data_IF_799404929599
#
_entry.id   IF_799404929599
#
_cell.length_a   1.000
_cell.length_b   1.000
_cell.length_c   1.000
_cell.angle_alpha   90.00
_cell.angle_beta   90.00
_cell.angle_gamma   90.00
#
_symmetry.space_group_name_H-M   'P 1'
#
loop_
_entity.id
_entity.type
_entity.pdbx_description
1 polymer ?
#
# COMPACT_ATOMS: atom_id res chain seq x y z
N UNK A 1 -6.98 -29.73 -25.81
CA UNK A 1 -6.13 -29.80 -24.90
C UNK A 1 -4.71 -28.35 -24.38
N UNK A 2 -4.82 -27.55 -25.24
CA UNK A 2 -4.01 -26.71 -25.51
C UNK A 2 -4.99 -25.31 -24.51
N UNK A 3 -5.81 -24.64 -24.51
CA UNK A 3 -6.17 -24.17 -23.87
C UNK A 3 -6.22 -24.34 -22.24
N UNK A 4 -6.53 -25.92 -21.91
CA UNK A 4 -6.35 -26.49 -20.62
C UNK A 4 -4.63 -26.04 -20.32
N UNK A 5 -3.72 -26.54 -20.74
CA UNK A 5 -2.51 -26.57 -20.89
C UNK A 5 -1.96 -24.93 -21.04
N UNK A 6 -2.70 -23.79 -21.75
CA UNK A 6 -2.44 -21.96 -21.38
C UNK A 6 -2.83 -22.02 -19.96
N UNK A 7 -4.21 -22.55 -19.42
CA UNK A 7 -4.35 -22.60 -18.04
C UNK A 7 -3.53 -23.03 -16.87
N UNK A 8 -3.32 -23.68 -17.22
CA UNK A 8 -2.44 -24.16 -16.33
C UNK A 8 -0.87 -23.47 -16.16
N UNK A 9 -0.47 -23.38 -16.61
CA UNK A 9 0.75 -22.82 -17.47
C UNK A 9 0.22 -20.96 -16.34
N UNK A 10 -1.10 -20.44 -16.53
CA UNK A 10 -1.09 -19.32 -15.80
C UNK A 10 -2.09 -19.67 -14.19
N UNK A 11 -1.64 -20.60 -13.83
CA UNK A 11 -2.45 -20.75 -12.14
C UNK A 11 -1.35 -19.83 -11.27
N UNK A 12 -0.26 -19.33 -11.25
CA UNK A 12 0.60 -18.91 -10.44
C UNK A 12 0.02 -17.28 -10.82
N UNK A 13 -0.38 -16.76 -11.87
CA UNK A 13 -0.75 -15.48 -11.93
C UNK A 13 -1.95 -15.57 -11.76
N UNK A 14 -2.68 -16.33 -11.35
CA UNK A 14 -4.15 -16.39 -11.46
C UNK A 14 -3.86 -16.33 -9.90
N UNK A 15 -3.36 -17.07 -9.02
CA UNK A 15 -3.34 -16.97 -7.67
C UNK A 15 -2.63 -16.11 -7.16
N UNK A 16 -1.83 -15.22 -7.81
CA UNK A 16 -1.89 -13.65 -7.14
C UNK A 16 -2.32 -12.63 -7.27
N UNK A 17 -3.48 -12.56 -8.40
CA UNK A 17 -4.66 -12.06 -9.14
C UNK A 17 -5.99 -12.44 -7.68
N UNK A 18 -6.02 -13.77 -7.39
CA UNK A 18 -7.49 -13.87 -6.85
C UNK A 18 -6.64 -15.28 -5.89
N UNK A 19 -6.34 -15.49 -4.60
CA UNK A 19 -6.11 -16.07 -3.97
C UNK A 19 -6.82 -16.90 -3.52
N UNK A 20 -6.50 -18.29 -2.61
CA UNK A 20 -7.61 -18.86 -2.18
C UNK A 20 -7.29 -19.35 -1.35
N UNK A 21 -6.88 -18.64 0.12
CA UNK A 21 -6.72 -19.53 1.33
C UNK A 21 -7.89 -19.07 2.19
N UNK A 22 -7.16 -20.34 3.04
CA UNK A 22 -8.53 -20.54 4.48
C UNK A 22 -8.08 -19.24 5.40
N UNK A 23 -9.42 -19.07 6.22
CA UNK A 23 -9.00 -17.94 7.77
C UNK A 23 -8.04 -18.95 8.70
N UNK A 24 -7.06 -18.53 9.29
CA UNK A 24 -6.61 -18.92 10.27
C UNK A 24 -7.48 -18.37 11.49
N UNK A 25 -7.63 -19.35 12.45
CA UNK A 25 -8.19 -19.35 13.26
C UNK A 25 -8.05 -18.40 14.29
N UNK A 26 -6.48 -19.62 14.45
CA UNK A 26 -5.54 -18.93 15.75
C UNK A 26 -4.31 -18.68 15.56
N UNK A 27 -4.58 -17.54 15.52
CA UNK A 27 -3.37 -16.83 15.37
C UNK A 27 -1.96 -17.17 16.25
N UNK A 28 -0.73 -17.13 15.60
CA UNK A 28 0.44 -17.60 16.60
C UNK A 28 0.45 -16.51 17.48
N UNK A 29 1.11 -16.82 18.94
CA UNK A 29 1.25 -16.34 19.52
C UNK A 29 2.77 -15.51 19.35
N UNK A 30 2.92 -14.11 19.81
CA UNK A 30 4.46 -13.28 19.46
C UNK A 30 3.77 -12.53 17.60
N UNK A 31 2.70 -13.08 17.08
CA UNK A 31 2.22 -12.48 16.08
C UNK A 31 1.93 -10.79 16.33
N UNK A 32 3.39 -10.10 15.08
CA UNK A 32 2.72 -8.65 15.03
C UNK A 32 1.28 -8.37 13.78
N UNK A 33 0.69 -7.26 14.16
CA UNK A 33 -0.53 -6.91 13.32
C UNK A 33 0.22 -5.47 12.50
N UNK A 34 0.41 -5.61 11.04
CA UNK A 34 0.87 -4.59 10.49
C UNK A 34 -0.40 -3.97 9.66
N UNK A 35 -0.13 -2.79 9.28
CA UNK A 35 -1.44 -1.96 8.81
C UNK A 35 -0.57 -1.02 7.72
N UNK A 36 -1.35 -0.90 6.49
CA UNK A 36 -0.83 -0.26 5.52
C UNK A 36 -1.83 0.80 4.98
N UNK A 37 -2.15 2.07 5.05
CA UNK A 37 -3.33 2.68 4.34
C UNK A 37 -2.44 4.11 3.34
N UNK A 38 -2.99 4.45 2.06
CA UNK A 38 -3.53 5.63 1.57
C UNK A 38 -4.96 6.22 2.43
N UNK A 39 -4.60 7.23 2.80
CA UNK A 39 -5.47 7.97 3.70
C UNK A 39 -6.02 9.06 2.95
N UNK A 40 -5.73 9.45 2.06
CA UNK A 40 -6.14 10.70 1.18
C UNK A 40 -6.42 11.96 2.00
N UNK A 41 -5.29 12.38 2.52
CA UNK A 41 -5.27 13.17 4.17
C UNK A 41 -6.68 13.35 5.22
N UNK A 42 -6.78 11.97 5.67
CA UNK A 42 -7.83 11.63 6.40
C UNK A 42 -9.35 12.19 6.10
N UNK A 43 -9.41 11.55 4.64
CA UNK A 43 -10.69 12.13 3.91
C UNK A 43 -10.87 13.88 4.14
N UNK A 44 -9.35 14.42 3.12
CA UNK A 44 -9.63 15.45 3.04
C UNK A 44 -9.45 16.23 4.84
N UNK A 45 -9.25 15.74 5.50
CA UNK A 45 -9.23 16.17 7.08
C UNK A 45 -10.34 16.59 7.61
N UNK A 46 -11.25 16.01 7.36
CA UNK A 46 -13.10 15.89 7.65
C UNK A 46 -13.12 15.72 9.10
N UNK A 47 -14.04 16.27 9.59
CA UNK A 47 -14.57 15.51 11.11
C UNK A 47 -16.23 15.89 10.83
N UNK A 48 -16.76 14.31 11.44
CA UNK A 48 -18.21 14.10 11.25
C UNK A 48 -18.59 14.45 13.10
N UNK A 49 -18.91 15.15 13.31
CA UNK A 49 -19.24 15.25 15.19
C UNK A 49 -18.72 14.85 15.90
N UNK A 50 -17.59 15.88 15.37
CA UNK A 50 -15.77 16.23 16.15
C UNK A 50 -14.79 14.85 15.82
N UNK A 51 -15.08 13.87 15.17
CA UNK A 51 -14.10 12.96 15.02
C UNK A 51 -13.85 12.67 13.31
N UNK A 52 -12.48 12.06 13.30
CA UNK A 52 -12.34 11.60 11.77
C UNK A 52 -12.73 10.07 11.75
N UNK A 53 -13.24 9.45 10.63
CA UNK A 53 -13.39 8.39 10.19
C UNK A 53 -12.35 7.26 10.37
N UNK A 54 -11.07 8.04 8.99
CA UNK A 54 -9.80 7.20 9.40
C UNK A 54 -9.01 7.18 10.65
N UNK A 55 -9.27 7.99 11.71
CA UNK A 55 -8.74 8.38 12.35
C UNK A 55 -9.14 7.32 13.23
N UNK A 56 -10.47 7.16 13.48
CA UNK A 56 -11.43 6.59 14.76
C UNK A 56 -10.57 4.58 14.07
N UNK A 57 -11.00 4.26 12.46
CA UNK A 57 -10.63 3.12 12.29
C UNK A 57 -9.05 2.44 12.66
N UNK A 58 -8.30 3.29 12.21
CA UNK A 58 -6.83 3.29 12.49
C UNK A 58 -6.46 2.76 14.17
N UNK A 59 -7.02 3.50 15.29
CA UNK A 59 -7.09 3.29 16.36
C UNK A 59 -7.98 2.16 16.97
N UNK A 60 -8.87 1.96 16.31
CA UNK A 60 -9.92 0.49 16.35
C UNK A 60 -9.03 -0.69 16.18
N UNK A 61 -8.27 -0.38 14.81
CA UNK A 61 -7.53 -1.58 14.05
C UNK A 61 -6.34 -2.33 14.93
N UNK A 62 -6.07 -1.59 15.98
CA UNK A 62 -5.19 -1.98 17.01
C UNK A 62 -3.82 -2.59 16.29
N UNK A 63 -3.34 -1.99 15.58
CA UNK A 63 -2.10 -2.74 14.59
C UNK A 63 -1.22 -2.09 15.65
N UNK A 64 -0.01 -3.06 15.60
CA UNK A 64 0.96 -2.94 15.92
C UNK A 64 1.85 -2.31 15.44
N UNK A 65 2.30 -1.76 14.19
CA UNK A 65 2.51 -1.16 13.02
C UNK A 65 2.08 -0.65 12.37
N UNK A 66 1.90 0.96 12.03
CA UNK A 66 1.02 1.75 10.91
C UNK A 66 1.53 2.51 9.86
N UNK A 67 1.66 2.06 8.56
CA UNK A 67 2.03 2.50 7.93
C UNK A 67 1.09 3.83 7.05
N UNK A 68 1.43 5.17 6.73
CA UNK A 68 0.18 5.76 6.35
C UNK A 68 1.18 6.43 4.60
N UNK A 69 0.27 6.40 4.11
CA UNK A 69 0.63 7.76 2.36
C UNK A 69 -0.25 8.28 2.49
N UNK A 70 0.06 9.63 1.82
CA UNK A 70 -0.77 10.82 1.79
C UNK A 70 -1.44 11.46 3.19
N UNK A 71 -0.38 10.95 4.34
CA UNK A 71 -0.72 11.63 5.64
C UNK A 71 -0.46 13.34 5.33
N UNK A 72 -1.29 13.98 5.93
CA UNK A 72 -1.88 15.37 6.21
C UNK A 72 -2.43 15.60 7.67
N UNK A 73 -2.04 16.92 8.10
CA UNK A 73 -3.05 17.74 9.38
C UNK A 73 -3.11 18.66 9.07
N UNK A 74 -3.97 19.78 9.71
CA UNK A 74 -4.30 20.95 9.43
C UNK A 74 -3.91 21.74 10.53
N UNK A 75 -3.63 23.40 10.22
CA UNK A 75 -3.84 23.76 11.74
C UNK A 75 -5.03 24.51 12.68
N UNK A 76 -5.79 24.90 11.26
CA UNK A 76 -7.24 24.91 11.85
C UNK A 76 -8.31 23.79 12.94
N UNK A 77 -8.73 24.14 13.91
CA UNK A 77 -9.39 22.99 14.81
C UNK A 77 -10.57 22.44 14.17
N UNK A 78 -10.87 22.98 13.20
CA UNK A 78 -11.96 22.66 12.51
C UNK A 78 -12.21 21.39 11.83
N UNK A 79 -10.41 20.96 11.30
CA UNK A 79 -10.49 20.17 10.30
C UNK A 79 -8.93 19.17 11.80
N UNK A 80 -8.88 17.67 10.61
CA UNK A 80 -7.58 17.16 11.94
C UNK A 80 -6.69 17.94 12.30
N UNK A 81 -6.32 17.89 13.14
CA UNK A 81 -5.26 18.90 13.42
C UNK A 81 -3.85 17.33 13.82
N UNK A 82 -2.67 18.11 13.94
CA UNK A 82 -1.70 17.24 14.72
C UNK A 82 -1.73 17.00 16.13
N UNK A 83 -2.59 17.55 16.77
CA UNK A 83 -2.81 17.47 18.52
C UNK A 83 -3.71 16.53 18.44
N UNK A 84 -4.84 16.38 17.65
CA UNK A 84 -5.55 15.34 17.73
C UNK A 84 -5.33 13.58 16.94
N UNK A 85 -4.09 13.89 16.22
CA UNK A 85 -3.19 12.65 16.04
C UNK A 85 -2.39 11.96 17.31
N UNK A 86 -1.76 13.08 17.69
CA UNK A 86 -1.12 12.70 18.85
C UNK A 86 -1.87 12.26 20.34
N UNK A 87 -2.57 12.42 20.60
CA UNK A 87 -3.82 12.08 21.20
C UNK A 87 -4.78 10.84 21.08
N UNK A 88 -4.98 10.42 19.80
CA UNK A 88 -5.26 9.24 19.43
C UNK A 88 -4.35 7.79 19.38
N UNK A 89 -3.22 8.44 18.77
CA UNK A 89 -2.17 7.91 18.97
C UNK A 89 -1.21 7.37 19.75
N UNK A 90 -1.61 7.65 21.19
CA UNK A 90 -0.93 7.58 22.46
C UNK A 90 -0.45 6.05 22.39
N UNK A 91 -0.96 5.27 21.91
CA UNK A 91 -0.30 3.56 22.18
C UNK A 91 0.98 3.54 21.59
N UNK A 92 0.91 4.75 20.47
CA UNK A 92 1.98 4.39 19.25
C UNK A 92 3.34 5.47 19.86
N UNK A 93 4.08 5.16 21.04
CA UNK A 93 5.30 5.82 21.35
C UNK A 93 6.58 6.00 20.22
N UNK A 94 6.50 5.43 19.46
CA UNK A 94 7.59 5.80 17.90
C UNK A 94 6.27 5.91 17.11
N UNK A 95 6.78 7.21 16.58
CA UNK A 95 6.60 7.93 15.23
C UNK A 95 7.18 8.93 14.42
N UNK A 96 7.01 8.75 13.19
CA UNK A 96 7.64 9.37 12.13
C UNK A 96 6.97 9.87 11.38
N UNK A 97 7.20 11.00 10.61
CA UNK A 97 6.26 11.48 9.69
C UNK A 97 7.30 12.13 9.05
N UNK A 98 7.76 12.20 7.30
CA UNK A 98 8.30 12.51 6.26
C UNK A 98 7.73 12.99 5.90
N UNK A 99 7.87 14.18 4.92
CA UNK A 99 7.54 15.05 3.90
C UNK A 99 8.60 14.43 2.56
N UNK A 100 7.64 13.96 1.51
CA UNK A 100 7.80 13.49 0.28
C UNK A 100 8.16 14.57 -0.67
N UNK A 101 9.15 15.05 -1.66
CA UNK A 101 9.16 15.78 -2.68
C UNK A 101 8.49 17.22 -2.16
N UNK A 102 8.00 17.86 -3.00
CA UNK A 102 7.02 19.22 -3.20
C UNK A 102 5.94 19.14 -2.59
N UNK A 103 5.81 18.13 -2.06
CA UNK A 103 3.87 18.29 -1.75
C UNK A 103 3.69 18.60 -0.35
N UNK A 104 2.44 18.60 -0.24
CA UNK A 104 2.48 18.69 1.49
C UNK A 104 1.80 17.50 2.02
N UNK A 105 1.66 16.12 0.91
CA UNK A 105 1.22 15.16 1.52
C UNK A 105 2.62 14.23 2.18
N UNK A 106 2.77 13.24 3.09
CA UNK A 106 3.87 12.93 3.75
C UNK A 106 3.38 11.40 4.03
N UNK A 107 4.60 10.85 4.36
CA UNK A 107 4.83 9.18 4.50
C UNK A 107 4.83 9.24 6.24
N UNK A 108 3.89 8.65 6.71
CA UNK A 108 3.88 8.64 8.15
C UNK A 108 4.30 6.77 8.42
N UNK A 109 4.77 6.65 9.77
CA UNK A 109 4.83 5.22 10.51
C UNK A 109 4.75 5.45 12.01
N UNK A 110 3.98 4.82 12.79
CA UNK A 110 3.65 4.52 14.13
C UNK A 110 3.67 3.41 14.35
N UNK A 111 4.35 3.38 15.36
CA UNK A 111 5.02 2.00 15.82
C UNK A 111 4.67 1.68 17.31
N UNK A 112 4.55 0.54 17.83
CA UNK A 112 4.40 0.43 19.04
C UNK A 112 5.91 -0.46 19.62
N UNK A 113 6.73 -0.37 18.76
CA UNK A 113 8.16 -0.59 18.78
C UNK A 113 9.05 0.11 18.81
N UNK A 114 10.49 0.08 19.13
CA UNK A 114 11.47 1.49 18.69
C UNK A 114 12.20 1.00 17.27
N UNK A 115 11.62 2.59 16.64
CA UNK A 115 12.00 3.07 15.51
C UNK A 115 13.59 2.99 16.05
N UNK A 116 15.03 2.59 15.35
CA UNK A 116 16.29 2.65 15.41
C UNK A 116 17.00 3.18 14.67
N UNK A 117 16.27 3.68 13.09
CA UNK A 117 16.78 4.42 12.64
C UNK A 117 15.67 4.76 10.96
N UNK A 118 15.54 6.03 10.23
CA UNK A 118 15.14 6.23 9.56
C UNK A 118 15.74 6.52 8.63
N UNK A 119 15.35 6.22 7.18
CA UNK A 119 15.97 6.96 6.04
C UNK A 119 15.42 6.75 5.31
N UNK A 120 15.68 8.00 3.91
CA UNK A 120 14.90 8.29 2.48
C UNK A 120 15.18 6.86 1.69
N UNK A 121 14.44 6.24 1.02
CA UNK A 121 14.95 5.83 0.00
C UNK A 121 15.34 6.65 -1.53
N UNK A 122 16.27 7.04 -2.25
CA UNK A 122 16.81 8.12 -2.72
C UNK A 122 16.25 7.57 -4.35
N UNK A 123 15.58 8.62 -4.79
CA UNK A 123 14.89 8.74 -6.35
C UNK A 123 14.36 9.90 -6.57
N UNK A 124 14.28 10.07 -7.98
CA UNK A 124 13.64 11.27 -8.50
C UNK A 124 12.27 10.88 -7.82
N UNK A 125 11.50 11.93 -7.28
CA UNK A 125 10.50 12.08 -7.47
C UNK A 125 9.80 13.37 -6.96
N UNK A 126 8.56 13.68 -7.50
CA UNK A 126 8.24 15.19 -7.03
C UNK A 126 7.28 15.63 -6.31
N UNK A 127 6.09 14.15 -5.92
CA UNK A 127 5.54 13.98 -5.09
C UNK A 127 5.49 12.65 -4.21
N UNK A 128 6.03 11.66 -4.72
CA UNK A 128 6.07 10.66 -4.27
C UNK A 128 7.53 9.42 -3.24
N UNK A 129 7.10 9.00 -2.38
CA UNK A 129 8.43 8.66 -2.39
C UNK A 129 8.35 7.04 -1.34
N UNK A 130 9.63 6.64 -0.84
CA UNK A 130 9.84 5.56 -0.07
C UNK A 130 10.63 5.70 1.29
N UNK A 131 10.25 5.12 2.60
CA UNK A 131 10.97 5.21 3.83
C UNK A 131 11.60 4.31 4.24
N UNK A 132 12.73 3.73 4.66
CA UNK A 132 12.99 2.74 5.03
C UNK A 132 13.58 2.93 6.86
N UNK A 133 12.72 2.18 7.51
CA UNK A 133 12.90 2.17 8.96
C UNK A 133 13.72 1.24 9.42
N UNK A 134 14.29 1.12 10.41
CA UNK A 134 14.76 -0.05 10.92
C UNK A 134 14.33 -0.36 12.21
N UNK A 135 13.45 -1.24 12.80
CA UNK A 135 12.64 -1.24 14.25
C UNK A 135 13.16 -2.26 15.46
N UNK A 136 13.09 -2.58 16.54
CA UNK A 136 13.71 -3.63 17.07
C UNK A 136 12.02 -4.17 17.66
N UNK A 137 11.67 -5.40 16.94
CA UNK A 137 10.60 -6.08 17.57
C UNK A 137 10.66 -7.42 18.15
N UNK A 138 10.03 -7.21 19.57
CA UNK A 138 10.56 -8.33 20.36
C UNK A 138 11.97 -8.45 20.14
N UNK A 139 12.88 -7.74 20.50
CA UNK A 139 14.22 -8.10 20.26
C UNK A 139 14.77 -8.68 19.32
N UNK A 140 14.03 -8.30 18.28
CA UNK A 140 14.56 -8.72 16.47
C UNK A 140 14.85 -7.51 15.61
N UNK A 141 15.58 -7.24 15.22
CA UNK A 141 15.60 -6.10 13.81
C UNK A 141 14.88 -6.41 13.06
N UNK A 142 13.93 -5.80 12.08
CA UNK A 142 13.43 -5.91 11.68
C UNK A 142 13.49 -4.43 10.40
N UNK A 143 13.85 -4.38 9.23
CA UNK A 143 13.74 -3.44 7.80
C UNK A 143 12.42 -3.35 7.65
N UNK A 144 11.60 -2.21 8.27
CA UNK A 144 10.40 -1.59 7.49
C UNK A 144 10.90 -0.56 6.20
N UNK A 145 9.65 -0.85 5.39
CA UNK A 145 9.98 -0.07 4.16
C UNK A 145 8.33 0.47 3.58
N UNK A 146 7.97 1.64 3.95
CA UNK A 146 7.04 2.37 3.43
C UNK A 146 6.99 2.99 2.29
N UNK A 147 6.40 2.71 1.10
CA UNK A 147 6.05 2.94 -0.46
C UNK A 147 5.04 3.94 -0.36
N UNK A 148 5.02 5.24 -1.24
CA UNK A 148 3.97 5.96 -1.77
C UNK A 148 5.04 5.98 -3.82
N UNK A 149 4.28 4.64 -4.38
CA UNK A 149 5.10 5.64 -5.38
C UNK A 149 4.34 5.70 -6.92
N UNK A 150 5.14 6.36 -7.58
CA UNK A 150 4.68 7.35 -8.63
C UNK A 150 3.26 7.31 -9.15
N UNK A 151 2.16 7.92 -8.99
CA UNK A 151 1.21 7.41 -9.10
C UNK A 151 0.52 7.67 -10.78
N UNK A 152 -0.30 7.12 -11.48
CA UNK A 152 -0.85 7.66 -12.63
C UNK A 152 -1.13 8.69 -13.15
N UNK A 153 -1.55 9.63 -12.23
CA UNK A 153 -1.83 10.90 -12.38
C UNK A 153 -3.16 11.24 -13.38
N UNK A 154 -4.11 10.01 -13.17
CA UNK A 154 -5.23 10.38 -14.02
C UNK A 154 -6.22 11.35 -13.37
N UNK A 155 -6.42 12.19 -14.38
CA UNK A 155 -7.73 13.51 -14.41
C UNK A 155 -8.89 12.74 -14.85
N UNK A 156 -10.04 13.26 -13.83
CA UNK A 156 -11.36 12.93 -13.83
C UNK A 156 -11.91 13.10 -15.65
N UNK A 157 -11.22 13.66 -16.60
CA UNK A 157 -11.34 13.54 -18.06
C UNK A 157 -10.74 11.98 -18.38
N UNK A 158 -9.54 11.42 -17.53
CA UNK A 158 -8.72 10.36 -18.13
C UNK A 158 -9.87 9.45 -17.89
N UNK A 159 -10.40 9.49 -16.21
CA UNK A 159 -11.48 8.56 -15.74
C UNK A 159 -12.91 8.02 -16.18
N UNK A 160 -13.35 9.74 -16.41
CA UNK A 160 -14.53 9.32 -17.66
C UNK A 160 -14.46 9.08 -18.82
N UNK A 161 -13.12 9.41 -19.74
CA UNK A 161 -13.13 8.42 -20.93
C UNK A 161 -13.09 6.97 -20.68
N UNK A 162 -11.89 6.29 -19.69
CA UNK A 162 -12.30 5.04 -19.08
C UNK A 162 -13.63 4.52 -19.12
N UNK A 163 -14.97 5.31 -18.35
CA UNK A 163 -15.85 4.65 -18.19
C UNK A 163 -16.47 4.77 -19.89
N UNK A 164 -16.31 5.39 -20.70
CA UNK A 164 -17.04 6.02 -21.61
C UNK A 164 -16.61 4.49 -22.83
N UNK A 165 -15.28 4.01 -22.75
CA UNK A 165 -15.05 3.09 -23.05
C UNK A 165 -15.63 1.66 -22.72
N UNK A 166 -15.84 1.43 -21.62
CA UNK A 166 -16.28 0.41 -21.19
C UNK A 166 -17.80 0.16 -21.87
N UNK A 167 -18.46 1.46 -22.03
CA UNK A 167 -19.78 1.64 -22.66
C UNK A 167 -20.40 1.33 -23.71
N UNK A 168 -19.44 1.93 -24.64
CA UNK A 168 -19.14 1.84 -25.96
C UNK A 168 -17.74 2.14 -26.27
N UNK A 169 -16.92 0.78 -27.03
CA UNK A 169 -15.54 0.67 -27.06
C UNK A 169 -15.55 1.08 -28.70
N UNK A 170 -16.27 1.39 -29.75
CA UNK A 170 -16.19 1.46 -30.93
C UNK A 170 -16.75 2.89 -31.35
N UNK A 171 -16.44 4.01 -30.02
CA UNK A 171 -16.80 5.47 -30.28
C UNK A 171 -15.47 5.99 -31.04
N UNK A 172 -15.26 6.60 -32.29
CA UNK A 172 -13.95 7.21 -32.24
C UNK A 172 -13.22 7.89 -31.41
N UNK A 173 -14.01 8.61 -30.86
CA UNK A 173 -13.68 9.41 -29.31
C UNK A 173 -12.56 8.68 -28.55
N UNK A 174 -13.27 7.68 -28.17
CA UNK A 174 -12.39 6.30 -27.17
C UNK A 174 -11.31 6.16 -27.94
N UNK A 175 -10.96 5.63 -29.33
CA UNK A 175 -9.34 5.47 -29.71
C UNK A 175 -8.48 6.44 -29.72
N UNK A 176 -8.45 8.23 -29.80
CA UNK A 176 -8.13 8.91 -29.93
C UNK A 176 -7.30 8.94 -27.72
N UNK A 177 -8.75 8.43 -27.14
CA UNK A 177 -8.15 9.10 -25.48
C UNK A 177 -7.80 7.98 -24.97
N UNK A 178 -8.00 6.34 -26.26
CA UNK A 178 -7.15 5.41 -25.09
C UNK A 178 -5.98 5.26 -25.41
N UNK A 179 -5.19 6.12 -26.80
CA UNK A 179 -3.98 6.33 -26.97
C UNK A 179 -2.86 7.17 -25.86
N UNK A 180 -3.48 7.85 -25.29
CA UNK A 180 -3.68 9.00 -24.26
C UNK A 180 -3.23 8.38 -22.76
N UNK A 181 -4.50 8.00 -22.90
CA UNK A 181 -4.26 7.11 -21.07
C UNK A 181 -3.45 5.95 -21.88
N UNK A 182 -3.08 5.14 -22.09
CA UNK A 182 -2.27 4.22 -22.37
C UNK A 182 -0.82 4.91 -22.63
N UNK A 183 -0.74 6.37 -22.98
CA UNK A 183 0.78 7.12 -22.96
C UNK A 183 1.37 7.12 -21.31
N UNK A 184 0.58 8.12 -20.88
CA UNK A 184 -0.14 8.27 -19.37
C UNK A 184 0.79 6.91 -18.44
N UNK A 185 -0.29 6.19 -18.60
CA UNK A 185 0.05 4.92 -17.60
C UNK A 185 1.63 3.96 -17.63
N UNK A 186 2.52 4.40 -19.32
CA UNK A 186 3.22 3.89 -19.96
C UNK A 186 4.30 4.61 -19.03
N UNK A 187 3.91 6.18 -19.16
CA UNK A 187 5.22 7.08 -18.68
C UNK A 187 5.30 6.92 -17.33
N UNK A 188 4.66 6.80 -16.61
CA UNK A 188 3.89 6.31 -14.66
C UNK A 188 4.27 4.93 -14.48
N UNK A 189 4.77 4.21 -15.48
CA UNK A 189 5.29 3.24 -15.15
C UNK A 189 6.29 2.94 -15.64
N UNK A 190 6.85 3.83 -16.26
CA UNK A 190 8.65 3.48 -16.51
C UNK A 190 9.08 4.39 -15.24
N UNK A 191 8.71 5.64 -14.39
CA UNK A 191 8.82 6.00 -13.10
C UNK A 191 9.09 5.18 -12.00
N UNK A 192 7.60 4.71 -11.85
CA UNK A 192 7.69 3.59 -10.76
C UNK A 192 8.82 2.33 -11.30
N UNK A 193 9.22 1.79 -12.24
CA UNK A 193 10.13 0.84 -12.30
C UNK A 193 11.28 1.30 -11.47
N UNK A 194 11.68 2.57 -12.35
CA UNK A 194 13.21 2.68 -11.79
C UNK A 194 12.99 3.35 -10.21
N UNK A 195 11.80 3.50 -9.50
CA UNK A 195 11.41 3.64 -7.90
C UNK A 195 11.47 2.22 -7.42
N UNK A 196 11.03 1.53 -8.12
CA UNK A 196 10.71 -0.26 -7.56
C UNK A 196 12.58 -1.01 -7.62
N UNK A 197 13.44 -0.57 -8.65
CA UNK A 197 14.52 -1.16 -8.96
C UNK A 197 15.63 -0.28 -7.55
N UNK A 198 15.08 0.90 -6.87
CA UNK A 198 15.96 1.67 -6.09
C UNK A 198 15.18 0.78 -4.93
N UNK A 199 14.29 0.52 -4.22
CA UNK A 199 13.63 -0.04 -2.84
C UNK A 199 14.15 -1.46 -3.57
N UNK A 200 14.28 -2.21 -4.74
CA UNK A 200 14.83 -3.65 -4.51
C UNK A 200 16.12 -3.53 -3.92
N UNK A 201 17.10 -2.89 -4.87
CA UNK A 201 18.49 -2.44 -4.12
C UNK A 201 18.26 -2.20 -2.78
N UNK A 202 17.64 -1.60 -1.94
CA UNK A 202 17.56 -1.05 -0.73
C UNK A 202 17.46 -2.69 0.28
N UNK A 203 16.45 -3.47 -0.25
CA UNK A 203 16.35 -4.65 0.17
C UNK A 203 17.10 -5.38 0.25
N UNK A 204 18.10 -5.67 -1.24
CA UNK A 204 19.31 -6.56 -1.19
C UNK A 204 20.50 -5.96 -0.11
N UNK A 205 20.36 -4.48 -0.13
CA UNK A 205 21.82 -4.22 0.58
C UNK A 205 21.28 -4.07 2.59
N UNK A 206 20.14 -4.65 2.73
CA UNK A 206 19.61 -4.72 4.15
C UNK A 206 20.63 -5.58 5.19
N UNK A 207 21.11 -5.18 5.76
CA UNK A 207 21.99 -6.19 7.24
C UNK A 207 21.05 -6.71 7.97
N UNK A 208 19.42 -6.59 7.76
CA UNK A 208 18.92 -7.42 8.53
C UNK A 208 17.69 -8.78 7.48
N UNK A 209 18.00 -9.95 7.98
CA UNK A 209 17.39 -10.86 7.57
C UNK A 209 16.11 -10.79 7.00
N UNK A 210 15.54 -9.90 8.00
CA UNK A 210 13.91 -9.75 8.13
C UNK A 210 13.61 -8.50 7.58
N UNK A 211 12.74 -8.23 6.75
CA UNK A 211 12.62 -7.39 6.00
C UNK A 211 10.82 -7.26 5.34
N UNK A 212 9.83 -6.20 5.57
CA UNK A 212 8.36 -5.99 5.41
C UNK A 212 8.70 -4.79 4.38
N UNK A 213 7.64 -4.81 3.61
CA UNK A 213 7.77 -3.75 2.27
C UNK A 213 6.13 -3.74 2.49
N UNK A 214 5.88 -2.43 2.17
CA UNK A 214 4.16 -2.09 2.51
C UNK A 214 4.21 -0.87 1.91
N UNK A 215 2.77 -0.34 1.67
CA UNK A 215 2.25 0.91 0.86
C UNK A 215 1.73 0.56 -0.31
N UNK A 216 1.27 1.96 -0.97
CA UNK A 216 0.38 2.02 -2.01
C UNK A 216 1.57 2.38 -3.35
N UNK A 217 1.93 1.51 -4.06
CA UNK A 217 2.48 0.56 -4.96
C UNK A 217 2.25 1.81 -6.32
N UNK A 218 0.66 1.94 -6.13
CA UNK A 218 0.30 2.60 -7.44
C UNK A 218 0.29 1.63 -8.93
N UNK A 219 0.83 0.17 -8.66
CA UNK A 219 0.98 -0.83 -9.65
C UNK A 219 0.41 -1.84 -9.49
N UNK A 220 -0.17 -2.75 -10.02
CA UNK A 220 -1.16 -3.96 -10.61
C UNK A 220 -0.37 -5.21 -9.73
N UNK A 221 -0.64 -6.44 -9.26
CA UNK A 221 0.36 -7.68 -8.74
C UNK A 221 0.77 -8.19 -10.06
N UNK A 222 0.89 -8.28 -10.96
CA UNK A 222 1.51 -8.70 -11.95
C UNK A 222 2.15 -7.75 -12.71
N UNK A 223 2.41 -6.49 -12.49
CA UNK A 223 2.95 -5.37 -12.74
C UNK A 223 5.00 -5.80 -12.76
N UNK A 224 5.65 -4.74 -13.69
CA UNK A 224 7.35 -4.87 -12.75
C UNK A 224 7.93 -4.48 -11.57
N UNK A 225 6.63 -3.57 -11.34
CA UNK A 225 6.98 -3.11 -9.82
C UNK A 225 6.68 -4.12 -9.01
N UNK A 226 5.81 -4.97 -8.83
CA UNK A 226 5.07 -6.26 -8.06
C UNK A 226 6.20 -7.20 -8.14
N UNK A 227 6.57 -7.27 -9.61
CA UNK A 227 7.51 -8.89 -10.07
C UNK A 227 9.06 -8.46 -9.38
N UNK A 228 9.74 -7.17 -9.36
CA UNK A 228 10.84 -7.09 -8.91
C UNK A 228 10.97 -7.23 -7.27
N UNK A 229 10.02 -6.65 -6.40
CA UNK A 229 10.37 -6.73 -5.26
C UNK A 229 10.00 -8.13 -4.81
N UNK A 230 8.74 -8.92 -5.24
CA UNK A 230 8.76 -10.20 -5.09
C UNK A 230 9.85 -11.29 -5.42
N UNK A 231 10.88 -10.73 -6.23
CA UNK A 231 12.33 -11.66 -6.42
C UNK A 231 12.52 -12.23 -5.22
N UNK A 232 12.88 -11.57 -3.96
CA UNK A 232 13.31 -11.55 -2.38
C UNK A 232 12.06 -11.55 -1.41
N UNK A 233 11.05 -11.20 -1.63
CA UNK A 233 9.71 -11.18 -0.95
C UNK A 233 8.64 -12.25 -1.25
N UNK A 234 7.73 -12.57 -0.22
CA UNK A 234 6.55 -13.23 -0.48
C UNK A 234 5.65 -12.21 -0.66
N UNK A 235 4.73 -12.22 -1.49
CA UNK A 235 3.23 -11.25 -1.24
C UNK A 235 2.07 -11.76 -0.11
N UNK A 236 2.38 -11.36 1.13
CA UNK A 236 1.45 -11.46 1.96
C UNK A 236 -0.11 -11.78 1.34
N UNK A 237 -0.74 -11.17 0.66
CA UNK A 237 -2.00 -11.01 0.04
C UNK A 237 -2.04 -12.70 -0.54
N UNK A 238 -1.13 -13.20 -1.50
CA UNK A 238 -1.09 -13.79 -2.00
C UNK A 238 -0.82 -15.21 -1.32
N UNK A 239 -0.33 -15.01 -0.06
CA UNK A 239 0.23 -16.32 0.72
C UNK A 239 -1.26 -16.77 1.77
N UNK A 240 -1.84 -15.36 2.10
CA UNK A 240 -2.75 -15.56 3.60
C UNK A 240 -3.95 -14.81 3.05
N UNK A 241 -4.37 -14.05 2.28
CA UNK A 241 -5.75 -13.59 1.94
C UNK A 241 -6.78 -14.19 0.66
N UNK A 242 -7.67 -13.47 0.48
CA UNK A 242 -8.91 -14.31 -0.30
C UNK A 242 -9.41 -13.31 -1.61
N UNK A 243 -9.72 -13.60 -2.90
CA UNK A 243 -10.07 -13.06 -3.51
C UNK A 243 -9.64 -11.99 -4.20
N UNK A 244 -9.97 -11.04 -4.74
CA UNK A 244 -9.45 -10.23 -5.65
C UNK A 244 -8.54 -9.21 -4.68
N UNK A 245 -8.84 -8.69 -3.52
CA UNK A 245 -8.09 -8.08 -2.61
C UNK A 245 -8.43 -6.19 -3.65
N UNK A 246 -9.11 -6.04 -3.58
CA UNK A 246 -9.18 -4.50 -4.50
C UNK A 246 -9.53 -3.62 -3.41
N UNK A 247 -8.31 -2.62 -3.37
CA UNK A 247 -7.53 -1.57 -2.80
C UNK A 247 -8.05 -0.50 -2.60
N UNK A 248 -8.23 -0.16 -4.05
CA UNK A 248 -8.51 1.04 -4.66
C UNK A 248 -9.52 0.65 -5.99
N UNK A 249 -10.90 1.23 -5.53
CA UNK A 249 -12.06 1.73 -6.45
C UNK A 249 -12.89 2.37 -6.70
N UNK A 250 -12.12 3.70 -7.12
CA UNK A 250 -12.76 4.72 -7.80
C UNK A 250 -13.28 4.90 -9.19
N UNK A 251 -13.90 5.40 -10.01
CA UNK A 251 -14.47 5.38 -11.35
C UNK A 251 -14.17 3.88 -12.28
N UNK A 252 -14.82 2.61 -11.63
CA UNK A 252 -14.39 1.45 -12.20
C UNK A 252 -13.06 1.19 -12.17
N UNK A 253 -12.04 1.65 -11.45
CA UNK A 253 -10.60 1.13 -11.55
C UNK A 253 -10.92 0.36 -10.39
N UNK A 254 -10.53 -0.97 -10.23
CA UNK A 254 -10.64 -2.23 -9.18
C UNK A 254 -9.70 -2.67 -9.38
N UNK A 255 -8.33 -2.37 -8.98
CA UNK A 255 -7.42 -2.68 -8.23
C UNK A 255 -6.64 -3.08 -6.72
N UNK A 256 -6.06 -3.99 -7.05
CA UNK A 256 -5.02 -4.43 -5.45
C UNK A 256 -3.48 -3.41 -6.01
N UNK A 257 -3.32 -2.23 -5.63
CA UNK A 257 -2.30 -1.23 -5.70
C UNK A 257 -1.92 -1.32 -4.43
N UNK A 258 -2.13 -1.32 -3.34
CA UNK A 258 -1.80 -1.53 -2.08
C UNK A 258 -1.67 -2.91 -1.24
N UNK A 259 -0.09 -3.05 -1.20
CA UNK A 259 0.78 -4.44 -0.97
C UNK A 259 1.17 -4.20 0.12
N UNK A 260 1.81 -5.56 0.93
CA UNK A 260 2.45 -6.18 2.27
C UNK A 260 3.39 -7.26 1.65
N UNK A 261 4.56 -6.84 1.61
CA UNK A 261 5.70 -8.00 1.21
C UNK A 261 6.13 -8.32 2.10
N UNK A 262 6.68 -10.13 2.31
CA UNK A 262 7.56 -10.08 4.07
C UNK A 262 8.83 -10.82 3.16
N UNK A 263 9.78 -11.31 3.84
CA UNK A 263 10.79 -12.15 3.39
C UNK A 263 10.44 -13.60 3.91
N UNK A 264 11.25 -14.38 3.77
CA UNK A 264 11.34 -15.83 3.68
C UNK A 264 10.97 -16.41 4.83
N UNK A 265 11.73 -15.53 6.02
CA UNK A 265 11.78 -16.03 6.88
C UNK A 265 10.55 -15.98 7.96
N UNK A 266 9.55 -14.99 7.18
CA UNK A 266 8.59 -14.92 8.05
C UNK A 266 7.41 -15.28 7.36
N UNK A 267 5.61 -15.47 7.57
CA UNK A 267 4.72 -16.26 7.46
C UNK A 267 3.67 -14.99 8.13
N UNK A 268 2.79 -14.93 6.93
CA UNK A 268 1.48 -13.69 6.84
C UNK A 268 0.17 -14.65 7.14
N UNK A 269 -0.82 -14.11 8.18
CA UNK A 269 -2.04 -15.04 8.14
C UNK A 269 -2.51 -13.66 8.19
N UNK A 270 -4.14 -14.37 7.44
CA UNK A 270 -4.96 -13.97 7.46
C UNK A 270 -5.05 -12.25 6.68
N UNK A 271 -4.38 -11.82 5.69
CA UNK A 271 -4.21 -10.56 4.87
C UNK A 271 -5.30 -10.35 4.38
N UNK A 272 -5.71 -9.06 4.81
CA UNK A 272 -7.41 -8.33 4.32
C UNK A 272 -6.85 -7.15 3.50
N UNK A 273 -7.64 -7.10 2.94
CA UNK A 273 -7.84 -5.84 2.16
C UNK A 273 -9.51 -5.38 2.58
N UNK A 274 -9.56 -4.74 4.18
CA UNK A 274 -11.03 -4.10 4.38
C UNK A 274 -11.37 -2.91 4.05
N UNK A 275 -12.61 -3.86 3.62
CA UNK A 275 -13.86 -2.75 3.11
C UNK A 275 -14.90 -2.26 3.28
N UNK A 276 -14.56 -2.14 4.95
CA UNK A 276 -15.41 -1.86 6.37
C UNK A 276 -15.40 -0.26 6.45
N UNK A 277 -14.34 0.34 5.89
CA UNK A 277 -14.31 2.21 5.97
C UNK A 277 -14.30 2.03 4.44
N UNK A 278 -14.40 3.94 3.99
CA UNK A 278 -15.03 4.03 2.94
C UNK A 278 -14.73 5.67 2.66
N UNK A 279 -14.09 5.91 4.07
CA UNK A 279 -13.77 7.44 3.80
C UNK A 279 -11.80 7.96 3.10
N UNK A 280 -11.48 6.82 2.53
CA UNK A 280 -10.40 7.15 1.64
C UNK A 280 -10.93 6.61 0.25
N UNK A 281 -9.98 7.00 -0.77
CA UNK A 281 -10.77 6.32 -2.39
C UNK A 281 -9.71 4.53 -2.22
N UNK A 282 -8.85 4.35 -1.41
CA UNK A 282 -8.31 3.22 -1.14
C UNK A 282 -8.80 2.27 0.24
N UNK A 283 -8.37 1.30 0.05
CA UNK A 283 -8.64 0.49 1.05
C UNK A 283 -7.56 0.07 2.04
N UNK A 284 -7.95 0.01 3.42
CA UNK A 284 -6.36 -0.34 4.14
C UNK A 284 -6.61 -1.80 3.72
N UNK A 285 -5.17 -2.31 3.91
CA UNK A 285 -4.33 -3.76 3.53
C UNK A 285 -4.00 -3.85 5.35
N UNK A 286 -3.94 -5.06 5.88
CA UNK A 286 -3.58 -5.36 6.73
C UNK A 286 -3.14 -6.98 7.11
N UNK A 287 -2.19 -7.11 7.67
CA UNK A 287 -2.08 -9.09 7.99
C UNK A 287 -1.44 -8.85 9.53
N UNK A 288 -1.73 -10.20 9.84
CA UNK A 288 -0.81 -10.70 11.18
C UNK A 288 0.48 -11.66 10.86
N UNK A 289 1.75 -11.25 11.21
CA UNK A 289 2.80 -11.49 10.56
C UNK A 289 3.65 -11.90 11.86
N UNK A 290 4.50 -13.27 11.90
CA UNK A 290 5.21 -14.31 12.88
C UNK A 290 6.65 -14.78 11.94
N UNK A 291 7.46 -15.06 13.13
CA UNK A 291 8.50 -15.65 12.29
C UNK A 291 8.15 -17.24 12.16
N UNK A 292 8.62 -17.61 10.87
CA UNK A 292 8.97 -19.18 10.49
C UNK A 292 9.05 -20.22 11.38
#
# INVERSE_FOLDING_TARGET
LLPAIGFLICIPQIRTYIPFNSTTKTIPEGSIKILSYNVMSFNNLEKKDGKNPVLSYLVDSNADIICLQEYNTATNKKYLTEQDIKKAFKAYPYQSVHQQGKGDVQLACFSKFPILSIHPIEYESNYNGSMKYVLNVNNDTLTLINNHLESNKLTKEDRGMYEDMIKDPNAKKVKTGLRQLIRKLAEASAIRATQADSVAKTIAESKYPTTIVCGDFNDGSISYTHRILTQKLDDAFTQSGKGLGISYNQNKFYFRIDNILISPNLKAYNCTVDRSIKASDHYPIWCYISKR
#
